data_IF_868541650394
#
_entry.id   IF_868541650394
#
_cell.length_a   1.000
_cell.length_b   1.000
_cell.length_c   1.000
_cell.angle_alpha   90.00
_cell.angle_beta   90.00
_cell.angle_gamma   90.00
#
_symmetry.space_group_name_H-M   'P 1'
#
loop_
_entity.id
_entity.type
_entity.pdbx_description
1 polymer ?
#
# COMPACT_ATOMS: atom_id res chain seq x y z
N UNK A 1 -10.45 -12.61 -15.85
CA UNK A 1 -10.78 -12.57 -17.26
C UNK A 1 -9.99 -12.03 -17.47
N UNK A 2 -9.38 -12.57 -18.02
CA UNK A 2 -7.43 -11.83 -18.78
C UNK A 2 -8.11 -10.76 -19.37
N UNK A 3 -7.20 -9.29 -19.02
CA UNK A 3 -7.35 -8.00 -19.55
C UNK A 3 -6.67 -8.49 -20.81
N UNK A 4 -7.68 -7.89 -22.26
CA UNK A 4 -7.48 -8.03 -23.41
C UNK A 4 -6.56 -6.79 -24.31
N UNK A 5 -6.29 -6.04 -23.14
CA UNK A 5 -5.64 -4.47 -23.69
C UNK A 5 -4.43 -5.00 -24.64
N UNK A 6 -3.90 -4.59 -25.75
CA UNK A 6 -2.60 -4.72 -26.39
C UNK A 6 -1.75 -4.23 -25.70
N UNK A 7 -0.70 -4.73 -25.34
CA UNK A 7 0.78 -4.83 -24.99
C UNK A 7 1.21 -3.56 -25.61
N UNK A 8 2.06 -2.36 -24.88
CA UNK A 8 2.21 -1.18 -25.39
C UNK A 8 3.17 -1.45 -26.45
N UNK A 9 2.93 -0.69 -27.44
CA UNK A 9 3.92 -1.03 -28.81
C UNK A 9 5.28 -0.31 -28.77
N UNK A 10 6.83 -1.82 -27.92
CA UNK A 10 7.81 -0.65 -28.70
C UNK A 10 8.57 0.15 -27.25
N UNK A 11 7.77 0.67 -26.38
CA UNK A 11 9.18 1.78 -25.59
C UNK A 11 8.63 1.31 -23.58
N UNK A 12 7.36 0.58 -23.42
CA UNK A 12 6.72 0.03 -22.43
C UNK A 12 8.09 -0.34 -21.10
N UNK A 13 8.45 -0.17 -20.21
CA UNK A 13 8.76 -0.93 -19.78
C UNK A 13 9.21 -1.06 -18.01
N UNK A 14 8.55 0.53 -17.43
CA UNK A 14 8.02 0.14 -16.21
C UNK A 14 6.86 0.74 -15.64
N UNK A 15 7.19 -0.05 -14.42
CA UNK A 15 6.04 -0.25 -13.52
C UNK A 15 5.84 1.10 -12.41
N UNK A 16 4.49 1.78 -12.67
CA UNK A 16 4.37 2.65 -11.62
C UNK A 16 3.62 2.42 -10.50
N UNK A 17 4.28 2.74 -9.09
CA UNK A 17 3.35 2.40 -7.83
C UNK A 17 2.76 3.89 -7.17
N UNK A 18 1.70 3.52 -6.95
CA UNK A 18 1.21 4.71 -6.31
C UNK A 18 0.32 4.53 -4.82
N UNK A 19 0.97 5.20 -3.64
CA UNK A 19 0.50 5.04 -2.41
C UNK A 19 0.23 6.66 -1.89
N UNK A 20 -1.52 6.36 -1.70
CA UNK A 20 -2.22 7.88 -0.96
C UNK A 20 -2.77 7.59 -0.16
N UNK A 21 -2.84 6.66 0.97
CA UNK A 21 -3.62 6.00 1.60
C UNK A 21 -3.55 6.60 3.25
N UNK A 22 -2.23 7.41 3.32
CA UNK A 22 -1.60 8.18 4.49
C UNK A 22 -1.61 9.75 4.31
N UNK A 23 -1.10 10.03 5.10
CA UNK A 23 -0.56 11.49 5.25
C UNK A 23 0.81 11.75 4.55
N UNK A 24 1.30 10.59 4.42
CA UNK A 24 2.62 10.25 3.54
C UNK A 24 2.58 9.67 2.54
N UNK A 25 2.69 10.31 1.59
CA UNK A 25 2.30 9.53 0.43
C UNK A 25 3.37 9.17 -0.61
N UNK A 26 3.36 8.52 -1.34
CA UNK A 26 4.30 7.98 -2.26
C UNK A 26 4.33 7.18 -3.84
N UNK A 27 5.30 7.84 -4.15
CA UNK A 27 5.09 7.25 -6.15
C UNK A 27 6.37 6.20 -5.94
N UNK A 28 6.81 5.37 -7.17
CA UNK A 28 7.93 4.54 -7.57
C UNK A 28 7.56 4.38 -8.92
N UNK A 29 8.87 4.39 -9.41
CA UNK A 29 9.30 4.03 -11.09
C UNK A 29 10.28 2.54 -10.77
N UNK A 30 9.38 1.44 -11.37
CA UNK A 30 11.14 0.56 -11.22
C UNK A 30 10.57 -0.39 -12.59
N UNK A 31 12.27 -0.51 -13.13
CA UNK A 31 12.71 -1.66 -14.38
C UNK A 31 12.56 -2.97 -13.62
N UNK A 32 11.80 -3.73 -13.90
CA UNK A 32 12.21 -4.87 -13.37
C UNK A 32 11.81 -4.98 -11.65
N UNK A 33 12.95 -5.57 -11.33
CA UNK A 33 13.00 -5.12 -9.72
C UNK A 33 13.82 -4.47 -9.16
N UNK A 34 14.45 -3.25 -10.03
CA UNK A 34 14.81 -2.07 -9.45
C UNK A 34 13.88 -1.07 -9.92
N UNK A 35 14.17 -0.51 -8.87
CA UNK A 35 14.11 0.99 -8.62
C UNK A 35 14.58 2.04 -9.39
N UNK A 36 14.27 2.65 -10.09
CA UNK A 36 14.57 3.85 -11.18
C UNK A 36 14.27 5.33 -10.04
N UNK A 37 13.61 5.71 -9.59
CA UNK A 37 12.92 6.49 -9.13
C UNK A 37 12.09 6.47 -7.74
N UNK A 38 11.76 6.87 -6.83
CA UNK A 38 10.96 6.85 -5.85
C UNK A 38 10.99 8.56 -5.20
N UNK A 39 9.68 8.72 -4.79
CA UNK A 39 9.21 9.55 -3.98
C UNK A 39 7.92 9.53 -3.00
N UNK A 40 8.73 10.09 -1.76
CA UNK A 40 7.24 10.44 -0.42
C UNK A 40 7.97 11.80 -0.45
N UNK A 41 6.31 11.73 0.02
CA UNK A 41 6.35 13.56 1.02
C UNK A 41 4.70 13.26 1.62
N UNK A 42 4.67 14.45 2.80
CA UNK A 42 3.80 14.79 3.67
C UNK A 42 2.93 15.47 2.82
N UNK A 43 1.46 15.02 2.60
CA UNK A 43 0.10 15.71 2.13
C UNK A 43 0.02 17.18 2.30
N UNK A 44 0.24 18.33 2.30
CA UNK A 44 -0.04 19.54 2.62
C UNK A 44 -1.43 20.14 2.80
N UNK A 45 -1.99 20.06 1.37
CA UNK A 45 -2.97 20.88 0.55
C UNK A 45 -4.17 19.88 0.09
N UNK A 46 -3.71 19.78 -1.33
CA UNK A 46 -5.37 19.03 -1.91
C UNK A 46 -4.48 18.12 -2.77
N UNK A 47 -4.48 16.50 -2.14
CA UNK A 47 -3.83 15.44 -2.79
C UNK A 47 -3.83 14.95 -4.37
N UNK A 48 -4.93 15.94 -4.83
CA UNK A 48 -4.89 15.19 -6.08
C UNK A 48 -4.12 16.42 -7.14
N UNK A 49 -4.12 17.36 -6.57
CA UNK A 49 -3.03 18.41 -7.11
C UNK A 49 -1.57 17.92 -6.87
N UNK A 50 -1.13 17.25 -5.37
CA UNK A 50 0.06 17.29 -5.46
C UNK A 50 0.48 15.75 -5.85
N UNK A 51 -0.30 14.97 -5.96
CA UNK A 51 -0.42 14.05 -6.55
C UNK A 51 0.14 13.88 -8.43
N UNK A 52 -0.24 15.02 -9.00
CA UNK A 52 0.13 15.17 -10.42
C UNK A 52 1.22 15.71 -10.05
N UNK A 53 1.32 16.85 -9.54
CA UNK A 53 2.43 17.85 -9.78
C UNK A 53 4.08 16.31 -9.53
N UNK A 54 3.74 15.73 -7.96
CA UNK A 54 4.65 14.75 -8.18
C UNK A 54 5.36 13.81 -8.94
N UNK A 55 4.23 13.49 -9.72
CA UNK A 55 4.10 11.95 -10.76
C UNK A 55 4.86 12.50 -11.88
N UNK A 56 4.83 14.12 -12.31
CA UNK A 56 5.41 15.20 -13.41
C UNK A 56 6.69 14.83 -13.05
N UNK A 57 7.25 15.16 -11.64
CA UNK A 57 8.36 15.57 -11.22
C UNK A 57 9.44 14.10 -11.18
N UNK A 58 8.82 13.15 -10.83
CA UNK A 58 8.81 11.72 -10.26
C UNK A 58 9.68 11.51 -12.21
N UNK A 59 8.96 11.60 -12.87
CA UNK A 59 9.00 11.05 -14.44
C UNK A 59 10.33 12.18 -15.15
N UNK A 60 10.26 13.40 -14.63
CA UNK A 60 11.09 14.29 -15.07
C UNK A 60 12.43 13.75 -14.78
N UNK A 61 12.58 13.86 -13.58
CA UNK A 61 13.94 12.90 -12.68
C UNK A 61 14.11 11.40 -13.11
N UNK A 62 13.62 11.01 -13.61
CA UNK A 62 13.51 9.37 -13.90
C UNK A 62 14.17 9.96 -15.77
N UNK A 63 14.22 10.92 -16.60
CA UNK A 63 13.73 10.87 -17.73
C UNK A 63 13.28 10.13 -18.21
N UNK A 64 11.51 9.76 -17.78
CA UNK A 64 11.15 8.56 -18.27
C UNK A 64 9.29 9.39 -18.98
N UNK A 65 9.04 9.32 -20.13
CA UNK A 65 7.47 9.49 -20.47
C UNK A 65 6.61 8.85 -20.11
N UNK A 66 5.43 9.28 -19.97
CA UNK A 66 4.02 8.51 -19.38
C UNK A 66 3.74 7.01 -20.55
N UNK A 67 3.97 7.17 -21.64
CA UNK A 67 4.05 6.45 -22.61
C UNK A 67 5.22 4.84 -22.24
N UNK A 68 6.30 5.42 -21.38
CA UNK A 68 6.61 4.27 -20.95
C UNK A 68 6.37 3.54 -19.90
N UNK A 69 5.38 3.76 -19.17
CA UNK A 69 4.75 3.06 -18.18
C UNK A 69 4.13 1.84 -18.80
N UNK A 70 3.96 0.89 -18.40
CA UNK A 70 3.79 -0.95 -18.85
C UNK A 70 2.85 -0.83 -18.15
N UNK A 71 2.75 -0.73 -16.57
CA UNK A 71 1.68 -1.34 -15.58
C UNK A 71 1.54 -0.42 -14.50
N UNK A 72 0.18 -0.61 -13.59
CA UNK A 72 0.52 0.67 -12.61
C UNK A 72 -0.10 -0.22 -11.34
N UNK A 73 0.35 -0.17 -10.11
CA UNK A 73 -0.16 -0.81 -8.75
C UNK A 73 -0.39 0.85 -8.32
N UNK A 74 -1.43 0.16 -7.56
CA UNK A 74 -2.17 1.32 -6.56
C UNK A 74 -1.99 0.58 -5.10
N UNK A 75 -2.25 1.87 -3.75
CA UNK A 75 -2.61 1.09 -2.90
C UNK A 75 -4.39 0.81 -2.82
N UNK A 76 -4.82 -0.02 -2.30
CA UNK A 76 -6.19 -0.25 -2.19
C UNK A 76 -6.72 -0.52 -0.72
N UNK A 77 -5.89 0.05 -0.04
CA UNK A 77 -6.14 0.18 1.87
C UNK A 77 -6.11 -1.26 2.53
N UNK A 78 -6.04 -0.67 3.69
CA UNK A 78 -6.97 0.40 3.97
C UNK A 78 -6.49 1.25 4.56
N UNK A 79 -7.10 2.73 4.88
CA UNK A 79 -6.28 4.12 4.65
C UNK A 79 -7.40 5.08 4.42
N UNK A 80 -6.71 6.71 4.39
CA UNK A 80 -7.74 7.60 4.42
C UNK A 80 -8.22 8.20 3.16
N UNK A 81 -10.35 8.16 3.56
CA UNK A 81 -11.00 7.89 2.60
C UNK A 81 -10.47 8.60 1.23
N UNK A 82 -10.46 10.13 1.31
CA UNK A 82 -10.27 10.90 0.45
C UNK A 82 -8.75 10.17 -0.80
N UNK A 83 -7.96 10.49 0.24
CA UNK A 83 -6.80 9.91 -0.08
C UNK A 83 -6.48 8.65 -1.38
N UNK A 84 -7.26 7.29 -0.57
CA UNK A 84 -7.63 6.27 -1.16
C UNK A 84 -7.96 6.51 -2.56
N UNK A 85 -9.28 7.09 -2.51
CA UNK A 85 -10.63 7.40 -3.71
C UNK A 85 -9.54 8.44 -4.60
N UNK A 86 -8.90 9.30 -4.27
CA UNK A 86 -7.87 10.02 -5.14
C UNK A 86 -6.29 9.16 -5.92
N UNK A 87 -6.08 8.69 -4.73
CA UNK A 87 -5.21 7.43 -5.53
C UNK A 87 -5.73 6.21 -6.58
N UNK A 88 -6.42 6.05 -6.35
CA UNK A 88 -7.21 4.93 -6.87
C UNK A 88 -7.62 5.81 -8.52
N UNK A 89 -8.85 6.15 -8.25
CA UNK A 89 -9.12 7.56 -9.72
C UNK A 89 -7.93 7.79 -10.48
N UNK A 90 -6.63 8.41 -9.96
CA UNK A 90 -5.65 8.74 -10.88
C UNK A 90 -4.95 7.66 -11.22
N UNK A 91 -5.02 6.55 -10.54
CA UNK A 91 -4.55 5.37 -11.40
C UNK A 91 -5.16 4.68 -12.00
N UNK A 92 -6.49 4.73 -12.22
CA UNK A 92 -7.30 4.03 -13.51
C UNK A 92 -7.50 5.28 -14.54
N UNK A 93 -7.32 6.23 -14.23
CA UNK A 93 -7.31 7.56 -15.31
C UNK A 93 -5.74 7.37 -16.47
N UNK A 94 -5.35 7.29 -15.40
CA UNK A 94 -3.84 6.91 -16.16
C UNK A 94 -3.54 5.47 -16.95
N UNK A 95 -4.10 4.64 -16.36
CA UNK A 95 -3.79 2.96 -16.79
C UNK A 95 -5.11 3.24 -18.11
N UNK A 96 -5.72 3.88 -17.93
CA UNK A 96 -7.35 3.86 -18.88
C UNK A 96 -6.57 4.07 -20.13
N UNK A 97 -6.26 5.84 -20.19
CA UNK A 97 -5.61 6.63 -21.28
C UNK A 97 -4.09 6.07 -21.60
N UNK A 98 -3.54 5.05 -21.13
CA UNK A 98 -2.33 4.52 -21.71
C UNK A 98 -2.75 2.56 -22.11
N UNK A 99 -3.49 2.37 -22.34
CA UNK A 99 -4.19 1.62 -22.26
C UNK A 99 -2.84 0.31 -21.76
N UNK A 100 -2.81 0.74 -20.24
CA UNK A 100 -2.28 -0.15 -19.64
C UNK A 100 -2.78 -1.11 -18.41
N UNK A 101 -2.57 -2.49 -18.06
CA UNK A 101 -3.08 -2.94 -16.58
C UNK A 101 -2.97 -2.31 -15.58
N UNK A 102 -3.66 -2.25 -14.67
CA UNK A 102 -3.86 -2.02 -13.00
C UNK A 102 -3.94 -2.92 -12.08
N UNK A 103 -3.35 -3.05 -10.74
CA UNK A 103 -3.28 -3.67 -9.36
C UNK A 103 -3.71 -2.45 -8.67
N UNK A 104 -4.48 -3.14 -7.77
CA UNK A 104 -5.16 -2.70 -6.13
C UNK A 104 -4.09 -3.64 -5.26
N UNK A 105 -3.20 -3.39 -4.71
CA UNK A 105 -2.57 -4.00 -3.61
C UNK A 105 -2.74 -3.14 -2.27
N UNK A 106 -3.19 -3.97 -0.92
CA UNK A 106 -3.68 -3.89 0.60
C UNK A 106 -2.14 -3.14 1.19
N UNK A 107 -2.58 -2.28 2.09
CA UNK A 107 -2.04 -1.25 2.55
C UNK A 107 -0.60 -2.21 3.86
N UNK A 108 -1.82 -3.13 4.25
CA UNK A 108 -0.79 -3.59 5.39
C UNK A 108 0.04 -4.77 4.96
N UNK A 109 -0.11 -5.43 3.97
CA UNK A 109 1.12 -6.06 3.38
C UNK A 109 2.14 -5.65 2.38
N UNK A 110 1.62 -4.54 2.07
CA UNK A 110 3.05 -3.51 1.30
C UNK A 110 3.58 -2.90 2.90
N UNK A 111 3.46 -2.89 3.48
CA UNK A 111 4.18 -2.29 5.05
C UNK A 111 4.74 -3.69 5.30
N UNK A 112 4.10 -5.30 5.61
CA UNK A 112 4.97 -6.25 6.08
C UNK A 112 5.82 -6.63 5.16
N UNK A 113 5.94 -6.41 3.71
CA UNK A 113 6.83 -6.39 2.55
C UNK A 113 7.70 -6.71 3.05
N UNK A 114 8.28 -5.53 2.82
CA UNK A 114 9.90 -5.44 3.46
C UNK A 114 10.43 -6.00 4.57
N UNK A 115 9.77 -6.61 5.80
CA UNK A 115 9.96 -7.58 6.36
C UNK A 115 9.80 -8.94 6.68
N UNK A 116 9.47 -9.09 5.71
CA UNK A 116 9.68 -10.80 5.74
C UNK A 116 10.22 -11.48 5.19
N UNK A 117 11.21 -12.18 6.14
CA UNK A 117 12.62 -12.61 5.99
C UNK A 117 12.97 -13.87 6.38
N UNK A 118 12.64 -14.58 5.25
CA UNK A 118 13.07 -16.04 5.48
C UNK A 118 13.38 -16.78 6.37
N UNK A 119 12.76 -17.46 7.52
CA UNK A 119 13.03 -18.21 8.84
C UNK A 119 13.08 -16.85 10.13
N UNK A 120 12.45 -16.24 9.35
CA UNK A 120 12.21 -15.04 10.52
C UNK A 120 10.43 -14.93 11.31
N UNK A 121 10.43 -14.06 11.95
CA UNK A 121 9.29 -14.07 13.09
C UNK A 121 8.15 -13.53 12.08
N UNK A 122 6.48 -13.68 12.33
CA UNK A 122 5.41 -13.00 11.74
C UNK A 122 5.83 -11.11 11.93
N UNK A 123 5.08 -10.68 10.85
CA UNK A 123 5.38 -9.56 10.81
C UNK A 123 3.78 -8.72 11.42
N UNK A 124 3.20 -8.10 12.17
CA UNK A 124 2.22 -7.44 12.27
C UNK A 124 2.33 -6.03 11.72
N UNK A 125 1.49 -5.82 10.67
CA UNK A 125 1.42 -4.49 9.89
C UNK A 125 -0.29 -3.66 10.60
N UNK A 126 0.38 -2.55 11.14
CA UNK A 126 -0.80 -1.85 11.73
C UNK A 126 -1.09 -0.65 11.25
N UNK A 127 -2.11 0.22 11.38
CA UNK A 127 -2.64 1.52 11.23
C UNK A 127 -4.01 1.66 11.96
N UNK A 128 -4.01 3.16 12.02
CA UNK A 128 -4.45 3.70 13.15
C UNK A 128 -6.48 3.67 12.66
N UNK A 129 -7.07 3.39 12.86
CA UNK A 129 -8.54 3.05 12.43
C UNK A 129 -9.27 4.01 13.28
N UNK A 130 -8.89 5.25 13.86
CA UNK A 130 -9.72 6.25 14.88
C UNK A 130 -9.02 5.74 16.44
N UNK A 131 -10.33 6.49 16.80
CA UNK A 131 -10.04 6.04 19.00
C UNK A 131 -10.19 4.48 19.13
N UNK A 132 -9.68 4.29 19.84
CA UNK A 132 -9.55 3.01 20.34
C UNK A 132 -9.11 1.96 19.23
N UNK A 133 -8.90 1.97 17.73
CA UNK A 133 -9.42 1.46 16.48
C UNK A 133 -8.14 0.87 16.19
N UNK A 134 -7.68 -0.03 15.92
CA UNK A 134 -6.34 -0.74 15.02
C UNK A 134 -7.16 -1.36 13.75
N UNK A 135 -6.48 -0.70 12.78
CA UNK A 135 -6.22 -1.70 11.36
C UNK A 135 -4.82 -2.53 11.70
N UNK A 136 -4.89 -4.11 11.41
CA UNK A 136 -4.51 -4.84 11.82
C UNK A 136 -4.36 -6.45 10.90
N UNK A 137 -3.36 -6.65 10.18
CA UNK A 137 -2.80 -7.59 9.54
C UNK A 137 -1.37 -8.56 10.40
N UNK A 138 -1.33 -10.14 10.15
CA UNK A 138 -0.38 -10.66 10.41
C UNK A 138 0.11 -11.98 9.65
N UNK A 139 1.69 -11.01 8.89
CA UNK A 139 2.35 -11.81 7.75
C UNK A 139 3.53 -12.88 8.58
N UNK A 140 3.37 -14.05 7.98
CA UNK A 140 4.43 -15.08 8.44
C UNK A 140 5.47 -15.19 7.15
N UNK A 141 7.02 -15.39 7.21
CA UNK A 141 7.66 -15.58 5.85
C UNK A 141 7.54 -17.31 5.53
N UNK A 142 7.28 -17.60 4.50
CA UNK A 142 6.87 -18.80 3.55
C UNK A 142 8.47 -19.24 2.85
N UNK A 143 9.04 -20.47 4.00
CA UNK A 143 10.68 -20.83 3.29
C UNK A 143 9.74 -21.70 1.85
N UNK A 144 10.32 -21.41 1.12
CA UNK A 144 10.90 -21.87 -0.42
C UNK A 144 9.45 -21.69 -1.56
N UNK A 145 8.79 -20.52 -0.76
CA UNK A 145 7.61 -19.67 -1.47
C UNK A 145 7.69 -18.08 -1.83
N UNK A 146 7.37 -17.64 -2.97
CA UNK A 146 6.92 -16.06 -3.31
C UNK A 146 6.38 -15.32 -1.85
N UNK A 147 5.25 -16.09 -2.03
CA UNK A 147 4.46 -14.77 -1.18
C UNK A 147 4.27 -15.49 0.45
N UNK A 148 4.12 -14.43 1.14
CA UNK A 148 3.97 -14.65 2.50
C UNK A 148 2.94 -15.38 3.22
N UNK A 149 2.71 -16.19 4.19
CA UNK A 149 1.52 -16.50 4.46
C UNK A 149 1.04 -15.30 5.73
N UNK A 150 -0.63 -15.89 5.35
CA UNK A 150 -1.41 -14.86 6.33
C UNK A 150 -1.57 -15.38 7.31
N UNK A 151 -0.94 -15.16 8.80
CA UNK A 151 -1.33 -15.42 9.92
C UNK A 151 -2.61 -15.14 9.90
N UNK A 152 -3.38 -13.20 9.29
CA UNK A 152 -4.09 -13.22 9.94
C UNK A 152 -4.64 -12.31 9.33
N UNK A 153 -6.32 -12.48 8.73
CA UNK A 153 -6.79 -11.31 7.62
C UNK A 153 -6.73 -9.98 8.10
N UNK A 154 -6.51 -8.66 6.85
CA UNK A 154 -6.73 -7.14 7.34
C UNK A 154 -8.11 -7.41 8.19
N UNK A 155 -8.10 -6.65 9.31
CA UNK A 155 -9.44 -6.47 10.57
C UNK A 155 -9.60 -5.25 11.35
N UNK A 156 -10.13 -5.06 12.07
CA UNK A 156 -10.24 -3.76 13.11
C UNK A 156 -10.30 -4.17 14.49
N UNK A 157 -9.24 -4.02 15.56
CA UNK A 157 -9.48 -4.52 16.76
C UNK A 157 -8.85 -3.23 17.30
N UNK A 158 -9.29 -3.48 18.84
CA UNK A 158 -8.97 -2.64 19.98
C UNK A 158 -7.28 -2.75 20.23
N UNK A 159 -6.40 -1.90 20.75
CA UNK A 159 -5.11 -2.23 21.10
C UNK A 159 -4.66 -3.09 22.02
N UNK A 160 -5.54 -3.66 22.57
CA UNK A 160 -5.52 -4.60 24.11
C UNK A 160 -5.68 -6.42 22.91
N UNK A 161 -6.68 -6.06 21.92
CA UNK A 161 -6.65 -6.99 21.23
C UNK A 161 -6.21 -7.71 20.27
N UNK A 162 -5.49 -6.84 20.02
CA UNK A 162 -4.10 -6.91 19.41
C UNK A 162 -3.07 -7.31 19.41
N UNK A 163 -2.59 -6.84 20.62
CA UNK A 163 -1.79 -7.32 21.46
C UNK A 163 -1.63 -8.69 21.84
N UNK A 164 -3.02 -8.89 22.67
CA UNK A 164 -3.39 -10.61 22.87
C UNK A 164 -2.85 -11.14 21.56
N UNK A 165 -4.06 -10.99 20.50
CA UNK A 165 -3.91 -12.20 19.50
C UNK A 165 -2.57 -11.82 18.54
N UNK A 166 -1.36 -10.91 18.57
CA UNK A 166 -0.36 -11.68 17.92
C UNK A 166 0.71 -12.67 18.95
N UNK A 167 1.34 -12.93 17.43
CA UNK A 167 2.28 -14.35 17.95
C UNK A 167 3.57 -13.59 18.89
N UNK A 168 4.43 -14.22 19.15
CA UNK A 168 5.48 -13.94 19.95
C UNK A 168 6.68 -15.07 19.20
N UNK A 169 7.77 -14.72 18.95
CA UNK A 169 8.48 -13.14 18.61
C UNK A 169 7.46 -12.64 17.56
N UNK A 170 7.31 -11.15 17.41
CA UNK A 170 6.79 -10.22 16.50
C UNK A 170 7.52 -9.12 16.05
N UNK A 171 8.08 -8.94 14.56
CA UNK A 171 7.96 -7.41 14.35
C UNK A 171 6.89 -7.00 14.08
N UNK A 172 6.74 -5.70 14.46
CA UNK A 172 5.60 -4.46 14.35
C UNK A 172 6.05 -3.19 13.37
N UNK A 173 5.07 -3.17 12.56
CA UNK A 173 5.30 -1.93 11.54
C UNK A 173 3.97 -1.42 11.37
N UNK A 174 4.42 0.08 10.19
CA UNK A 174 3.40 1.09 10.09
C UNK A 174 3.36 1.83 10.88
N UNK A 175 1.47 2.27 11.45
CA UNK A 175 1.47 3.96 12.37
C UNK A 175 1.07 3.24 13.66
N UNK A 176 2.71 2.69 14.40
CA UNK A 176 2.42 2.00 15.85
C UNK A 176 1.64 3.55 16.48
N UNK A 177 0.42 3.44 16.90
CA UNK A 177 -0.24 4.63 17.61
C UNK A 177 0.35 4.98 19.03
N UNK A 178 0.06 5.60 19.91
CA UNK A 178 0.67 5.72 21.32
C UNK A 178 -0.07 4.76 22.16
N UNK A 179 -1.46 4.52 22.21
CA UNK A 179 -2.27 3.44 22.53
C UNK A 179 -1.56 2.19 22.81
N UNK A 180 -1.46 1.73 21.02
CA UNK A 180 -0.68 0.34 20.87
C UNK A 180 0.34 -0.03 21.33
N UNK A 181 1.01 1.05 21.67
CA UNK A 181 2.56 1.09 22.19
C UNK A 181 2.76 0.73 23.59
N UNK A 182 1.80 1.68 24.27
CA UNK A 182 1.67 1.89 25.80
C UNK A 182 1.38 0.01 26.30
N UNK A 183 0.23 -0.52 25.17
CA UNK A 183 -0.20 -1.61 25.67
C UNK A 183 1.03 -2.89 25.56
N UNK A 184 1.56 -2.63 24.27
CA UNK A 184 2.64 -3.74 23.79
C UNK A 184 3.94 -3.53 24.66
N UNK A 185 4.17 -2.76 25.31
CA UNK A 185 5.23 -2.36 25.94
C UNK A 185 5.60 -2.70 27.64
N UNK A 186 4.12 -2.87 27.96
CA UNK A 186 4.07 -3.11 28.97
C UNK A 186 3.56 -4.62 28.75
N UNK A 187 3.41 -5.38 27.72
CA UNK A 187 3.62 -7.14 27.43
C UNK A 187 4.59 -7.55 27.15
N UNK A 188 6.04 -6.53 27.00
CA UNK A 188 7.12 -6.90 26.72
C UNK A 188 7.46 -7.15 25.30
N UNK A 189 6.51 -6.72 24.36
CA UNK A 189 6.90 -7.23 22.49
C UNK A 189 7.79 -6.69 21.90
N UNK A 190 9.05 -6.85 22.34
CA UNK A 190 9.88 -6.50 21.03
C UNK A 190 8.95 -6.67 19.83
N UNK A 191 9.82 -6.38 18.37
CA UNK A 191 10.79 -4.74 18.37
C UNK A 191 9.94 -4.04 17.07
N UNK A 192 10.12 -2.71 17.22
CA UNK A 192 9.54 -2.21 16.10
C UNK A 192 11.04 -1.97 14.69
N UNK A 193 10.39 -2.10 13.59
CA UNK A 193 11.10 -1.65 12.49
C UNK A 193 10.83 -0.48 11.90
N UNK A 194 11.20 0.94 12.50
CA UNK A 194 11.08 1.91 11.29
C UNK A 194 12.20 2.22 10.61
N UNK A 195 12.96 1.07 9.49
CA UNK A 195 14.09 1.51 8.86
C UNK A 195 14.31 0.43 7.29
N UNK A 196 12.72 0.65 6.56
CA UNK A 196 13.36 0.26 5.25
C UNK A 196 12.93 1.71 4.21
N UNK A 197 14.38 2.10 3.35
CA UNK A 197 14.41 3.12 2.98
C UNK A 197 13.69 3.49 1.84
N UNK A 198 12.86 2.39 1.56
CA UNK A 198 11.95 2.62 0.29
C UNK A 198 10.88 3.09 0.01
N UNK A 199 10.25 3.28 -0.57
CA UNK A 199 8.37 4.31 -0.20
C UNK A 199 8.14 2.78 -0.62
N UNK A 200 6.69 3.10 0.13
CA UNK A 200 5.40 2.26 0.25
C UNK A 200 5.15 1.87 -1.50
N UNK A 201 5.13 2.64 -1.87
CA UNK A 201 5.01 2.55 -3.13
C UNK A 201 5.97 1.64 -4.58
N UNK A 202 6.71 0.98 -4.20
CA UNK A 202 8.01 0.38 -4.60
C UNK A 202 6.94 -0.96 -4.09
N UNK A 203 7.00 -1.53 -2.95
CA UNK A 203 6.31 -2.59 -2.21
C UNK A 203 5.48 -3.03 -2.62
N UNK A 204 3.88 -1.98 -3.07
CA UNK A 204 2.60 -2.24 -3.76
C UNK A 204 3.38 -3.28 -5.30
N UNK A 205 4.25 -2.45 -6.24
CA UNK A 205 4.63 -2.90 -7.13
C UNK A 205 5.29 -4.26 -7.65
N UNK A 206 6.31 -4.75 -6.32
CA UNK A 206 6.29 -5.99 -6.16
C UNK A 206 5.32 -7.04 -5.90
N UNK A 207 4.60 -6.85 -5.01
CA UNK A 207 3.59 -7.25 -4.96
C UNK A 207 2.48 -8.08 -5.64
N UNK A 208 1.96 -6.61 -6.31
CA UNK A 208 1.34 -7.19 -7.51
C UNK A 208 2.00 -7.81 -8.91
N UNK A 209 3.47 -7.71 -9.11
CA UNK A 209 4.57 -8.53 -9.95
C UNK A 209 4.49 -10.06 -9.36
N UNK A 210 4.39 -10.37 -7.66
CA UNK A 210 4.76 -11.64 -7.05
C UNK A 210 3.77 -12.28 -7.32
N UNK A 211 2.39 -11.75 -7.06
CA UNK A 211 1.12 -11.96 -6.88
C UNK A 211 0.12 -12.40 -8.42
N UNK A 212 0.84 -11.63 -9.56
CA UNK A 212 -0.02 -11.59 -10.41
C UNK A 212 -1.42 -10.86 -10.46
N UNK A 213 -1.30 -9.59 -10.43
CA UNK A 213 -2.43 -8.79 -9.88
C UNK A 213 -2.52 -8.26 -11.02
N UNK A 214 -1.76 -7.54 -11.61
CA UNK A 214 -2.41 -6.99 -12.78
C UNK A 214 -3.42 -6.95 -13.91
N UNK A 215 -4.64 -6.51 -14.05
CA UNK A 215 -5.83 -6.77 -14.29
C UNK A 215 -6.57 -5.53 -14.89
N UNK A 216 -7.70 -5.54 -15.26
CA UNK A 216 -8.60 -4.39 -15.59
C UNK A 216 -8.64 -3.44 -15.00
N UNK A 217 -8.16 -2.41 -14.99
CA UNK A 217 -8.31 -0.70 -14.63
C UNK A 217 -9.45 -0.10 -13.90
N UNK A 218 -11.12 -1.07 -14.71
CA UNK A 218 -12.14 -0.56 -14.19
C UNK A 218 -12.69 -1.62 -12.61
N UNK A 219 -11.63 -2.88 -12.49
CA UNK A 219 -12.25 -3.84 -11.29
C UNK A 219 -11.19 -3.34 -10.10
N UNK A 220 -10.54 -2.33 -9.64
CA UNK A 220 -10.18 -1.88 -9.12
C UNK A 220 -10.79 -1.27 -7.78
N UNK A 221 -10.97 -1.84 -6.63
CA UNK A 221 -12.20 -0.74 -5.87
C UNK A 221 -11.22 -0.51 -4.75
N UNK A 222 -11.60 0.50 -3.52
CA UNK A 222 -10.86 0.40 -2.33
C UNK A 222 -11.65 -0.48 -1.26
N UNK A 223 -10.83 -0.96 -0.38
CA UNK A 223 -10.40 -1.58 0.61
C UNK A 223 -11.03 -1.32 1.78
N UNK A 224 -12.16 -0.94 2.21
CA UNK A 224 -12.39 -0.61 3.71
C UNK A 224 -12.99 -1.71 4.70
N UNK A 225 -12.14 -1.29 5.65
CA UNK A 225 -12.45 -2.24 7.27
C UNK A 225 -13.42 -1.79 8.00
N UNK A 226 -14.12 -0.56 7.97
CA UNK A 226 -15.09 -0.12 8.46
C UNK A 226 -16.00 0.34 7.29
N UNK A 227 -17.28 0.53 7.51
CA UNK A 227 -17.98 1.03 6.56
C UNK A 227 -17.88 2.43 6.71
N UNK A 228 -18.80 3.29 5.69
CA UNK A 228 -18.29 4.69 5.67
C UNK A 228 -19.21 5.05 7.02
N UNK A 229 -19.02 6.01 7.67
CA UNK A 229 -19.84 6.35 8.22
C UNK A 229 -20.74 7.95 7.20
N UNK A 230 -21.85 7.45 7.34
CA UNK A 230 -23.05 8.28 6.59
C UNK A 230 -23.29 8.75 7.70
N UNK A 231 -23.15 10.36 7.87
CA UNK A 231 -23.89 11.70 8.61
C UNK A 231 -25.09 10.97 7.82
N UNK A 232 -26.50 11.13 8.67
CA UNK A 232 -27.65 11.74 8.74
C UNK A 232 -27.86 12.85 8.26
N UNK A 233 -28.70 12.84 6.73
CA UNK A 233 -28.78 14.58 6.40
C UNK A 233 -29.60 14.97 7.63
N UNK A 234 -28.89 16.12 7.99
CA UNK A 234 -29.47 17.42 8.98
C UNK A 234 -31.03 17.34 8.65
N UNK A 235 -32.09 16.88 9.06
CA UNK A 235 -33.48 16.98 8.94
C UNK A 235 -33.91 18.46 8.98
N UNK A 236 -34.71 19.27 8.00
CA UNK A 236 -34.60 20.30 7.45
C UNK A 236 -35.93 21.00 7.90
#
# INVERSE_FOLDING_TARGET
>A
MCWTGSAPVGSARYDLGIDTAADNASLALLEGDRVVAEHSWRVATTMSLELLEALDALLARAGVTRGEIARIAVCAGPGQYGGLRTGIATAQGLALGLGVPLAGVGRLEADAWPHLVEGGPVVIAVHDAGPEAIAWAGYAPRAGGDLPAVYAEPHIARPADVVRDAPQPAIWVGELTEALREVRDIASRGGDTDARAEARAVHLVRIARARSLFGDPGAVDAVYLRPPSITPPRQR
#
